data_IF_303036477997
#
_entry.id   IF_303036477997
#
_cell.length_a   1.000
_cell.length_b   1.000
_cell.length_c   1.000
_cell.angle_alpha   90.00
_cell.angle_beta   90.00
_cell.angle_gamma   90.00
#
_symmetry.space_group_name_H-M   'P 1'
#
loop_
_entity.id
_entity.type
_entity.pdbx_description
1 polymer ?
#
# COMPACT_ATOMS: atom_id res chain seq x y z
N UNK A 1 4.16 29.02 -10.74
CA UNK A 1 2.60 29.42 -11.74
C UNK A 1 2.82 28.83 -13.30
N UNK A 2 1.82 28.34 -13.74
CA UNK A 2 1.91 27.53 -15.05
C UNK A 2 1.98 26.42 -15.12
N UNK A 3 1.06 25.14 -15.70
CA UNK A 3 1.12 23.32 -16.05
C UNK A 3 0.16 23.31 -14.47
N UNK A 4 -0.87 23.07 -14.45
CA UNK A 4 -1.63 22.09 -15.39
C UNK A 4 -3.16 23.22 -15.15
N UNK A 5 -3.37 23.53 -16.63
CA UNK A 5 -4.76 23.95 -16.33
C UNK A 5 -5.60 23.45 -18.22
N UNK A 6 -5.99 22.73 -17.99
CA UNK A 6 -6.96 22.34 -18.87
C UNK A 6 -7.08 20.44 -19.10
N UNK A 7 -8.39 19.83 -18.60
CA UNK A 7 -8.81 18.93 -19.27
C UNK A 7 -10.04 18.30 -17.73
N UNK A 8 -11.09 18.92 -17.87
CA UNK A 8 -11.79 17.96 -17.49
C UNK A 8 -13.54 18.23 -17.80
N UNK A 9 -14.53 17.87 -18.23
CA UNK A 9 -15.73 17.74 -18.36
C UNK A 9 -16.71 16.90 -17.34
N UNK A 10 -17.44 17.54 -16.88
CA UNK A 10 -18.39 17.62 -15.54
C UNK A 10 -18.85 16.00 -15.31
N UNK A 11 -18.99 15.50 -13.90
CA UNK A 11 -19.78 14.24 -13.93
C UNK A 11 -20.14 14.99 -12.52
N UNK A 12 -21.47 15.12 -12.53
CA UNK A 12 -22.33 15.11 -10.96
C UNK A 12 -23.13 14.06 -10.28
N UNK A 13 -22.49 13.57 -9.36
CA UNK A 13 -23.13 12.53 -8.60
C UNK A 13 -24.25 13.22 -7.30
N UNK A 14 -25.07 12.79 -7.34
CA UNK A 14 -26.24 13.06 -6.00
C UNK A 14 -26.23 12.22 -4.75
N UNK A 15 -26.20 12.10 -3.61
CA UNK A 15 -25.95 11.38 -2.56
C UNK A 15 -27.16 11.80 -1.94
N UNK A 16 -28.11 10.29 -1.56
CA UNK A 16 -29.57 9.58 -0.89
C UNK A 16 -28.40 8.83 0.40
N UNK A 17 -28.67 9.72 1.80
CA UNK A 17 -28.55 9.49 2.44
C UNK A 17 -29.56 8.73 3.04
N UNK A 18 -29.41 7.13 3.17
CA UNK A 18 -30.07 5.99 4.29
C UNK A 18 -29.46 5.84 5.41
N UNK A 19 -30.26 6.38 6.89
CA UNK A 19 -29.69 6.05 8.07
C UNK A 19 -30.49 4.81 8.31
N UNK A 20 -29.42 3.54 8.34
CA UNK A 20 -29.63 2.65 9.42
C UNK A 20 -28.77 2.01 10.22
N UNK A 21 -28.62 1.83 11.58
CA UNK A 21 -27.58 1.21 11.97
C UNK A 21 -27.59 -0.11 11.58
N UNK A 22 -26.45 -0.76 11.67
CA UNK A 22 -26.02 -1.82 11.18
C UNK A 22 -24.59 -2.44 11.56
N UNK A 23 -24.71 -3.54 12.41
CA UNK A 23 -23.60 -4.18 12.99
C UNK A 23 -22.27 -4.78 12.19
N UNK A 24 -21.47 -4.18 12.30
CA UNK A 24 -20.90 -5.36 11.49
C UNK A 24 -19.70 -6.05 11.64
N UNK A 25 -19.80 -7.02 10.95
CA UNK A 25 -18.81 -8.63 11.69
C UNK A 25 -17.43 -8.26 11.31
N UNK A 26 -16.45 -8.17 11.82
CA UNK A 26 -15.38 -8.48 11.51
C UNK A 26 -14.60 -9.62 11.06
N UNK A 27 -15.43 -11.10 10.63
CA UNK A 27 -15.94 -11.37 9.86
C UNK A 27 -15.57 -11.28 8.22
N UNK A 28 -16.29 -9.73 7.92
CA UNK A 28 -16.38 -9.10 6.76
C UNK A 28 -15.20 -8.30 6.41
N UNK A 29 -14.10 -8.02 7.10
CA UNK A 29 -12.53 -7.94 7.00
C UNK A 29 -11.70 -9.13 6.96
N UNK A 30 -11.13 -9.59 5.75
CA UNK A 30 -10.98 -10.70 5.74
C UNK A 30 -9.96 -10.96 6.29
N UNK A 31 -9.06 -12.16 5.64
CA UNK A 31 -8.30 -12.68 7.03
C UNK A 31 -6.76 -12.03 6.71
N UNK A 32 -6.47 -11.63 7.95
CA UNK A 32 -5.67 -10.37 8.09
C UNK A 32 -4.54 -10.97 8.44
N UNK A 33 -4.10 -12.26 8.63
CA UNK A 33 -2.75 -13.75 8.52
C UNK A 33 -2.03 -12.83 7.38
N UNK A 34 -1.02 -13.53 7.91
CA UNK A 34 0.28 -13.38 6.15
C UNK A 34 0.04 -14.50 5.61
N UNK A 35 0.29 -14.91 4.40
CA UNK A 35 0.07 -16.55 3.71
C UNK A 35 1.63 -17.07 4.55
N UNK A 36 1.25 -18.27 5.05
CA UNK A 36 1.99 -19.05 5.54
C UNK A 36 2.41 -18.90 7.33
N UNK A 37 1.43 -18.00 7.61
CA UNK A 37 1.91 -17.63 8.97
C UNK A 37 1.98 -18.58 9.92
N UNK A 38 0.76 -19.47 9.76
CA UNK A 38 1.00 -20.69 10.81
C UNK A 38 2.01 -21.33 11.06
N UNK A 39 2.82 -21.34 9.88
CA UNK A 39 3.97 -22.37 9.87
C UNK A 39 5.12 -21.37 10.20
N UNK A 40 5.45 -20.19 9.96
CA UNK A 40 5.69 -19.46 10.51
C UNK A 40 5.82 -19.64 12.20
N UNK A 41 4.85 -19.71 12.46
CA UNK A 41 5.06 -19.27 14.01
C UNK A 41 4.93 -20.36 14.88
N UNK A 42 4.91 -22.03 13.81
CA UNK A 42 5.15 -23.28 14.33
C UNK A 42 6.84 -23.61 14.49
N UNK A 43 7.64 -23.18 13.67
CA UNK A 43 8.81 -23.41 13.21
C UNK A 43 9.94 -23.15 14.19
N UNK A 44 10.82 -24.01 14.55
CA UNK A 44 12.17 -23.54 15.36
C UNK A 44 12.76 -23.65 14.39
N UNK A 45 14.08 -22.56 15.03
CA UNK A 45 15.01 -22.36 14.19
C UNK A 45 16.24 -21.97 15.53
N UNK A 46 17.60 -21.88 14.82
CA UNK A 46 18.51 -21.81 15.83
C UNK A 46 18.54 -20.30 15.59
N UNK A 47 18.91 -18.82 16.72
CA UNK A 47 18.78 -17.62 16.45
C UNK A 47 17.49 -16.53 17.42
N UNK A 48 17.67 -15.70 17.16
CA UNK A 48 16.65 -14.95 17.73
C UNK A 48 15.34 -15.34 17.65
N UNK A 49 14.49 -15.09 18.72
CA UNK A 49 12.69 -15.02 18.69
C UNK A 49 12.18 -14.26 17.38
N UNK A 50 11.70 -15.50 16.19
CA UNK A 50 10.68 -14.39 15.18
C UNK A 50 10.49 -13.52 15.74
N UNK A 51 9.67 -12.56 14.94
CA UNK A 51 9.01 -11.26 14.82
C UNK A 51 7.09 -12.24 14.55
N UNK A 52 6.33 -11.68 15.27
CA UNK A 52 5.24 -12.37 15.35
C UNK A 52 4.64 -11.14 14.09
N UNK A 53 4.18 -11.62 13.19
CA UNK A 53 3.42 -10.82 12.03
C UNK A 53 2.53 -9.81 12.02
N UNK A 54 1.76 -10.81 13.62
CA UNK A 54 0.15 -9.19 13.48
C UNK A 54 0.60 -8.18 14.46
N UNK A 55 1.84 -8.97 15.48
CA UNK A 55 1.76 -7.75 16.41
C UNK A 55 3.38 -6.82 16.76
N UNK A 56 4.18 -7.54 16.34
CA UNK A 56 5.58 -7.13 16.20
C UNK A 56 5.67 -5.74 15.09
N UNK A 57 6.33 -4.31 15.80
CA UNK A 57 6.52 -3.14 15.00
C UNK A 57 7.28 -3.36 13.61
N UNK A 58 7.42 -2.38 12.89
CA UNK A 58 7.46 -2.53 11.27
C UNK A 58 9.49 -2.34 12.12
N UNK A 59 10.08 -1.74 13.09
CA UNK A 59 11.03 -1.26 13.50
C UNK A 59 11.51 -2.59 13.94
N UNK A 60 10.76 -3.30 14.97
CA UNK A 60 11.04 -4.50 15.31
C UNK A 60 11.57 -5.61 14.46
N UNK A 61 10.81 -5.90 13.35
CA UNK A 61 11.35 -6.98 12.30
C UNK A 61 12.47 -6.19 11.50
N UNK A 62 12.60 -5.20 11.40
CA UNK A 62 13.76 -4.37 10.52
C UNK A 62 15.20 -4.78 11.47
N UNK A 63 15.14 -4.78 12.63
CA UNK A 63 15.98 -4.91 13.59
C UNK A 63 16.48 -6.19 13.62
N UNK A 64 15.43 -7.20 13.83
CA UNK A 64 15.66 -8.68 13.92
C UNK A 64 15.93 -9.31 12.76
N UNK A 65 15.44 -8.98 11.32
CA UNK A 65 16.19 -9.28 9.89
C UNK A 65 17.98 -8.91 9.81
N UNK A 66 17.99 -7.52 10.48
CA UNK A 66 19.22 -7.15 10.28
C UNK A 66 20.33 -7.84 11.32
N UNK A 67 20.28 -8.84 12.13
CA UNK A 67 20.79 -9.38 12.65
C UNK A 67 21.17 -11.02 12.18
N UNK A 68 20.45 -10.93 11.15
CA UNK A 68 20.54 -12.71 10.63
C UNK A 68 21.63 -12.34 9.56
N UNK A 69 22.37 -13.65 9.66
CA UNK A 69 23.63 -14.13 8.72
C UNK A 69 22.69 -13.63 7.07
N UNK A 70 23.40 -13.47 5.27
CA UNK A 70 22.92 -13.77 4.55
C UNK A 70 22.11 -15.11 4.16
N UNK A 71 22.91 -15.84 4.35
CA UNK A 71 22.40 -17.15 4.60
C UNK A 71 21.14 -17.92 5.18
N UNK A 72 20.88 -17.04 6.11
CA UNK A 72 19.58 -17.57 7.15
C UNK A 72 18.36 -16.31 6.33
N UNK A 73 18.93 -15.17 5.93
CA UNK A 73 17.36 -14.54 5.07
C UNK A 73 17.13 -15.34 3.85
N UNK A 74 18.45 -15.21 3.43
CA UNK A 74 18.11 -16.60 1.98
C UNK A 74 17.31 -17.68 2.36
N UNK A 75 17.25 -18.75 3.73
CA UNK A 75 16.71 -19.36 3.51
C UNK A 75 14.97 -19.24 4.27
N UNK A 76 14.54 -17.83 4.84
CA UNK A 76 13.43 -17.42 5.14
C UNK A 76 12.80 -17.16 3.93
N UNK A 77 13.57 -16.49 3.06
CA UNK A 77 12.46 -16.37 1.63
C UNK A 77 12.50 -17.53 0.81
N UNK A 78 13.10 -18.56 0.55
CA UNK A 78 12.73 -19.56 0.27
C UNK A 78 11.41 -20.50 1.43
N UNK A 79 12.04 -20.78 2.51
CA UNK A 79 11.10 -21.56 3.17
C UNK A 79 9.59 -20.90 4.07
N UNK A 80 9.49 -19.60 3.55
CA UNK A 80 8.63 -18.60 4.03
C UNK A 80 8.03 -17.35 3.28
N UNK A 81 7.81 -17.52 2.05
CA UNK A 81 7.99 -16.26 0.85
C UNK A 81 6.88 -16.04 1.09
N UNK A 82 5.32 -16.13 1.63
CA UNK A 82 4.37 -15.62 2.12
C UNK A 82 4.50 -14.72 3.34
N UNK A 83 5.63 -15.01 4.02
CA UNK A 83 5.50 -14.30 4.88
C UNK A 83 6.50 -12.82 4.83
N UNK A 84 7.76 -13.55 4.51
CA UNK A 84 8.92 -12.89 3.87
C UNK A 84 8.28 -11.56 3.10
N UNK A 85 7.71 -12.00 2.47
CA UNK A 85 7.21 -11.22 1.17
C UNK A 85 6.10 -9.87 1.41
N UNK A 86 5.37 -10.18 2.53
CA UNK A 86 4.10 -9.79 3.13
C UNK A 86 4.63 -8.67 4.13
N UNK A 87 5.60 -9.05 4.86
CA UNK A 87 5.62 -8.30 6.30
C UNK A 87 6.92 -7.31 6.10
N UNK A 88 5.70 -5.89 6.69
CA UNK A 88 7.02 -4.69 6.77
C UNK A 88 7.72 -4.70 7.87
N UNK A 89 8.70 -4.17 7.32
CA UNK A 89 10.00 -3.39 7.96
C UNK A 89 10.85 -4.91 7.19
N UNK A 90 10.58 -6.10 6.47
CA UNK A 90 11.38 -6.83 5.84
C UNK A 90 12.28 -5.72 4.74
N UNK A 91 13.37 -5.62 4.67
CA UNK A 91 14.12 -5.16 3.25
C UNK A 91 13.23 -5.16 2.10
N UNK A 92 13.54 -4.48 1.44
CA UNK A 92 12.58 -4.53 -0.50
C UNK A 92 13.09 -5.55 -0.89
N UNK A 93 14.35 -5.86 -1.40
CA UNK A 93 14.95 -7.03 -1.82
C UNK A 93 14.66 -8.42 -1.73
N UNK A 94 14.86 -8.55 -0.12
CA UNK A 94 14.33 -9.82 0.36
C UNK A 94 12.82 -10.20 0.20
N UNK A 95 12.14 -8.79 0.10
CA UNK A 95 10.36 -9.41 -0.49
C UNK A 95 10.45 -9.70 -1.93
N UNK A 96 11.06 -8.52 -2.81
CA UNK A 96 10.88 -9.12 -4.12
C UNK A 96 11.08 -10.50 -4.55
N UNK A 97 12.11 -10.62 -3.80
CA UNK A 97 12.44 -12.11 -3.80
C UNK A 97 11.62 -13.48 -3.64
N UNK A 98 10.80 -13.63 -2.51
CA UNK A 98 9.82 -13.89 -1.64
C UNK A 98 8.64 -14.02 -2.38
N UNK A 99 8.18 -12.77 -2.91
CA UNK A 99 7.27 -12.59 -3.83
C UNK A 99 7.42 -12.61 -5.39
N UNK A 100 8.64 -12.86 -6.12
CA UNK A 100 8.55 -13.37 -7.52
C UNK A 100 8.57 -14.82 -7.27
N UNK A 101 9.40 -15.55 -6.51
CA UNK A 101 9.06 -16.99 -6.11
C UNK A 101 7.55 -17.54 -6.02
N UNK A 102 6.74 -16.61 -5.19
CA UNK A 102 5.49 -17.34 -5.08
C UNK A 102 4.68 -17.03 -6.49
N UNK A 103 5.20 -15.77 -6.94
CA UNK A 103 4.34 -15.55 -8.45
C UNK A 103 4.25 -16.50 -9.46
N UNK A 104 5.72 -16.49 -9.38
CA UNK A 104 6.23 -17.44 -10.59
C UNK A 104 5.92 -18.57 -10.42
N UNK A 105 5.45 -19.59 -8.82
CA UNK A 105 5.05 -20.88 -8.98
C UNK A 105 3.34 -21.26 -9.25
N UNK A 106 2.46 -19.82 -9.43
CA UNK A 106 1.59 -19.65 -9.75
C UNK A 106 0.83 -19.57 -11.24
N UNK A 107 2.28 -19.13 -11.92
CA UNK A 107 2.23 -18.53 -13.16
C UNK A 107 1.04 -16.82 -13.77
N UNK A 108 0.53 -16.77 -12.18
CA UNK A 108 -0.60 -15.48 -12.01
C UNK A 108 -0.04 -14.49 -12.17
N UNK A 109 1.24 -13.69 -12.49
CA UNK A 109 1.52 -12.51 -12.96
C UNK A 109 3.26 -12.55 -13.81
N UNK A 110 2.97 -11.91 -14.99
CA UNK A 110 4.53 -11.60 -16.04
C UNK A 110 5.75 -11.94 -14.94
N UNK A 111 6.75 -12.60 -15.57
CA UNK A 111 7.67 -12.47 -14.45
C UNK A 111 8.41 -11.01 -15.08
N UNK A 112 9.67 -10.62 -14.20
CA UNK A 112 9.99 -9.63 -13.69
C UNK A 112 9.68 -8.05 -13.17
N UNK A 113 8.41 -8.60 -12.49
CA UNK A 113 7.74 -7.53 -11.73
C UNK A 113 7.94 -7.47 -10.05
N UNK A 114 8.61 -6.15 -9.64
CA UNK A 114 8.34 -5.46 -8.19
C UNK A 114 8.14 -5.83 -7.31
N UNK A 115 7.81 -6.89 -6.60
CA UNK A 115 6.69 -6.81 -6.00
C UNK A 115 6.93 -6.88 -4.58
N UNK A 116 6.59 -5.62 -3.61
CA UNK A 116 6.49 -5.75 -2.40
C UNK A 116 6.05 -6.48 -1.70
N UNK A 117 4.47 -6.98 -1.91
CA UNK A 117 3.28 -7.37 -1.67
C UNK A 117 2.51 -8.38 -2.49
N UNK A 118 2.56 -10.02 -2.21
CA UNK A 118 1.44 -10.95 -3.01
C UNK A 118 0.70 -11.83 -1.96
N UNK A 119 -0.25 -11.43 -2.15
CA UNK A 119 -1.12 -12.75 -1.53
C UNK A 119 -2.13 -12.84 -2.33
N UNK A 120 -2.31 -14.13 -3.45
CA UNK A 120 -3.36 -14.91 -4.19
C UNK A 120 -4.58 -15.23 -3.31
N UNK A 121 -4.52 -15.32 -2.15
CA UNK A 121 -6.03 -15.65 -1.46
C UNK A 121 -7.11 -14.47 -1.12
N UNK A 122 -8.09 -15.24 -1.25
CA UNK A 122 -9.65 -14.80 -1.34
C UNK A 122 -9.45 -13.61 -2.50
N UNK A 123 -9.57 -12.33 -2.13
CA UNK A 123 -10.14 -11.43 -3.50
C UNK A 123 -8.36 -11.39 -4.13
N UNK A 124 -7.95 -11.37 -3.29
CA UNK A 124 -6.38 -11.36 -3.52
C UNK A 124 -5.45 -9.92 -3.44
N UNK A 125 -4.21 -9.39 -3.18
CA UNK A 125 -3.44 -8.18 -2.60
C UNK A 125 -2.48 -8.50 -3.25
N UNK A 126 -1.71 -6.91 -3.88
CA UNK A 126 -0.77 -6.80 -4.69
C UNK A 126 -0.23 -5.83 -4.61
N UNK A 127 1.48 -5.63 -4.18
CA UNK A 127 1.84 -4.01 -4.06
C UNK A 127 2.92 -3.97 -5.49
N UNK A 128 3.26 -3.48 -5.92
CA UNK A 128 3.85 -3.26 -7.35
C UNK A 128 4.94 -2.27 -7.16
N UNK A 129 6.06 -2.24 -7.34
CA UNK A 129 7.31 -1.05 -7.73
C UNK A 129 7.27 -0.53 -8.93
N UNK A 130 7.33 0.54 -9.67
CA UNK A 130 7.89 0.72 -11.15
C UNK A 130 9.40 1.69 -10.43
N UNK A 131 10.40 1.60 -11.07
CA UNK A 131 11.37 2.53 -10.47
C UNK A 131 12.51 1.48 -10.16
N UNK A 132 13.58 2.28 -9.40
CA UNK A 132 14.21 1.92 -8.34
C UNK A 132 14.66 1.87 -6.89
N UNK A 133 13.59 1.74 -6.51
CA UNK A 133 13.26 2.07 -4.83
C UNK A 133 14.50 2.07 -3.99
N UNK A 134 15.73 2.19 -4.18
CA UNK A 134 16.85 1.99 -3.29
C UNK A 134 17.17 3.61 -3.52
N UNK A 135 16.90 3.92 -5.21
CA UNK A 135 18.01 5.03 -5.69
C UNK A 135 17.19 6.18 -6.01
N UNK A 136 15.76 5.82 -5.50
CA UNK A 136 14.82 7.40 -5.65
C UNK A 136 15.14 8.09 -4.13
N UNK A 137 14.99 9.63 -4.90
CA UNK A 137 14.90 10.40 -4.03
C UNK A 137 13.50 10.62 -3.63
N UNK A 138 12.62 10.46 -5.09
CA UNK A 138 10.55 10.38 -4.11
C UNK A 138 10.49 9.28 -4.75
N UNK A 139 9.48 8.79 -4.03
CA UNK A 139 8.14 7.58 -3.68
C UNK A 139 7.08 7.92 -3.90
N UNK A 140 6.30 7.98 -5.10
CA UNK A 140 4.86 8.18 -4.91
C UNK A 140 4.27 6.56 -5.00
N UNK A 141 3.42 7.00 -3.55
CA UNK A 141 2.39 6.14 -4.02
C UNK A 141 1.20 6.08 -4.22
N UNK A 142 0.57 5.65 -5.10
CA UNK A 142 -0.64 5.49 -5.78
C UNK A 142 -1.74 4.32 -4.78
N UNK A 143 -3.06 5.17 -4.14
CA UNK A 143 -3.95 4.33 -3.18
C UNK A 143 -5.01 4.81 -4.49
N UNK A 144 -5.37 3.43 -4.25
CA UNK A 144 -6.87 3.27 -5.65
C UNK A 144 -7.84 3.24 -4.87
N UNK A 145 -8.64 2.97 -5.62
CA UNK A 145 -10.26 3.27 -5.06
C UNK A 145 -10.98 1.99 -4.67
N UNK A 146 -12.28 1.99 -4.60
CA UNK A 146 -12.53 0.54 -4.20
C UNK A 146 -12.85 -0.25 -5.61
N UNK A 147 -13.31 -1.86 -5.19
CA UNK A 147 -13.25 -2.64 -6.27
C UNK A 147 -11.53 -3.11 -6.67
N UNK A 148 -11.05 -3.02 -5.96
CA UNK A 148 -9.23 -3.30 -6.53
C UNK A 148 -8.64 -4.18 -5.48
N UNK A 149 -8.31 -5.39 -6.32
CA UNK A 149 -7.77 -6.21 -5.84
C UNK A 149 -7.01 -7.11 -6.75
N UNK A 150 -6.19 -8.36 -6.59
CA UNK A 150 -5.28 -9.13 -7.80
C UNK A 150 -5.94 -9.33 -9.10
N UNK A 151 -7.18 -9.70 -8.95
CA UNK A 151 -8.33 -9.99 -10.38
C UNK A 151 -8.44 -8.90 -11.07
N UNK A 152 -8.83 -7.58 -10.63
CA UNK A 152 -8.95 -6.42 -10.76
C UNK A 152 -7.58 -5.56 -11.26
N UNK A 153 -6.80 -5.84 -10.91
CA UNK A 153 -5.21 -5.06 -11.28
C UNK A 153 -4.76 -4.15 -12.49
N UNK A 154 -5.48 -5.39 -13.63
CA UNK A 154 -4.31 -5.10 -14.65
C UNK A 154 -5.85 -4.68 -15.30
N UNK A 155 -5.44 -4.02 -16.86
CA UNK A 155 -6.63 -3.82 -17.70
C UNK A 155 -6.38 -2.53 -17.51
N UNK A 156 -7.92 -1.95 -18.60
CA UNK A 156 -7.77 -0.12 -18.67
C UNK A 156 -8.39 0.50 -17.57
N UNK A 157 -7.53 1.37 -17.09
CA UNK A 157 -8.23 2.13 -16.14
C UNK A 157 -8.23 1.46 -14.80
N UNK A 158 -7.81 0.53 -14.37
CA UNK A 158 -6.77 0.07 -13.37
C UNK A 158 -6.00 0.20 -12.42
N UNK A 159 -4.99 -0.07 -11.37
CA UNK A 159 -4.24 0.85 -11.10
C UNK A 159 -2.92 0.51 -11.49
N UNK A 160 -2.78 -0.80 -11.99
CA UNK A 160 -1.66 -0.70 -12.62
C UNK A 160 -0.99 -0.22 -13.37
N UNK A 161 -2.21 0.11 -14.79
CA UNK A 161 -1.79 1.31 -15.69
C UNK A 161 -1.76 2.74 -15.11
N UNK A 162 -2.57 2.56 -14.03
CA UNK A 162 -2.57 4.09 -13.04
C UNK A 162 -1.07 4.47 -13.10
N UNK A 163 -1.05 3.30 -12.23
CA UNK A 163 0.82 3.83 -11.60
C UNK A 163 1.87 3.64 -12.73
N UNK A 164 1.83 2.95 -13.70
CA UNK A 164 2.12 3.32 -14.81
C UNK A 164 2.86 4.79 -15.58
N UNK A 165 1.45 4.99 -15.79
CA UNK A 165 1.52 6.46 -16.56
C UNK A 165 2.23 7.60 -15.53
N UNK A 166 2.09 7.24 -14.22
CA UNK A 166 2.91 8.15 -12.87
C UNK A 166 3.72 7.98 -13.02
N UNK A 167 4.31 6.98 -13.17
CA UNK A 167 6.01 6.71 -13.44
C UNK A 167 6.39 6.94 -14.51
N UNK A 168 5.79 7.04 -15.78
CA UNK A 168 6.33 7.05 -16.81
C UNK A 168 6.80 8.98 -16.84
N UNK A 169 5.45 9.67 -16.32
CA UNK A 169 5.26 10.80 -16.39
C UNK A 169 6.25 11.89 -15.46
N UNK A 170 6.30 11.20 -14.46
CA UNK A 170 7.60 11.60 -12.88
C UNK A 170 9.03 11.29 -13.67
N UNK A 171 9.12 10.06 -14.07
CA UNK A 171 10.37 9.14 -14.38
C UNK A 171 11.01 10.38 -15.91
N UNK A 172 10.29 11.11 -16.59
CA UNK A 172 10.74 11.67 -17.93
C UNK A 172 10.59 12.82 -17.68
N UNK A 173 10.36 13.55 -16.26
CA UNK A 173 10.70 14.87 -15.34
C UNK A 173 12.03 14.78 -14.72
N UNK A 174 12.02 13.85 -13.88
CA UNK A 174 13.10 13.39 -13.00
C UNK A 174 13.91 11.99 -13.21
N UNK A 175 14.43 11.70 -14.48
CA UNK A 175 14.88 9.92 -14.89
C UNK A 175 15.57 9.55 -13.68
N UNK A 176 15.43 8.12 -13.66
CA UNK A 176 16.27 7.49 -12.15
C UNK A 176 15.67 8.04 -10.64
N UNK A 177 15.16 9.09 -10.85
CA UNK A 177 15.27 9.38 -9.07
C UNK A 177 13.88 9.51 -8.72
N UNK A 178 13.10 8.49 -9.15
CA UNK A 178 11.73 8.82 -8.68
C UNK A 178 11.20 6.85 -9.14
N UNK A 179 10.71 6.46 -7.90
CA UNK A 179 9.75 5.33 -7.75
C UNK A 179 8.33 5.31 -7.34
N UNK A 180 7.44 4.37 -8.14
CA UNK A 180 6.60 4.48 -8.35
C UNK A 180 5.50 3.00 -7.40
N UNK A 181 4.88 3.08 -6.28
CA UNK A 181 4.06 1.96 -5.80
C UNK A 181 2.73 2.18 -6.32
N UNK A 182 2.24 1.04 -6.90
CA UNK A 182 0.71 0.65 -7.23
C UNK A 182 0.63 -0.19 -5.73
N UNK A 183 0.02 0.19 -4.95
CA UNK A 183 -0.41 -0.11 -3.77
C UNK A 183 -2.12 -0.89 -3.67
N UNK A 184 -2.27 -2.40 -3.45
CA UNK A 184 -3.23 -2.59 -3.24
C UNK A 184 -3.19 -4.13 -1.99
N UNK A 185 -2.67 -3.14 -0.79
CA UNK A 185 -1.98 -4.12 0.22
C UNK A 185 -3.20 -3.91 1.39
N UNK A 186 -4.93 -3.91 1.06
CA UNK A 186 -5.83 -3.87 1.92
C UNK A 186 -7.02 -4.45 1.05
N UNK A 187 -8.42 -4.81 1.71
CA UNK A 187 -8.94 -5.27 1.43
C UNK A 187 -10.40 -3.95 0.82
N UNK A 188 -10.28 -3.47 -0.52
CA UNK A 188 -10.69 -2.40 -0.40
C UNK A 188 -12.40 -3.20 -0.92
N UNK A 189 -13.24 -1.68 -0.43
CA UNK A 189 -15.01 -2.00 -0.36
C UNK A 189 -15.45 -2.34 -1.91
N UNK A 190 -16.07 -3.40 -1.64
CA UNK A 190 -16.86 -4.07 -2.82
C UNK A 190 -17.83 -3.12 -3.26
N UNK A 191 -17.85 -2.49 -5.00
CA UNK A 191 -19.29 -1.49 -4.97
C UNK A 191 -19.02 -0.27 -4.71
N UNK A 192 -20.08 0.78 -5.21
CA UNK A 192 -20.02 2.14 -5.20
C UNK A 192 -21.40 2.46 -4.71
N UNK A 193 -21.33 2.52 -3.47
CA UNK A 193 -22.75 2.69 -2.68
C UNK A 193 -22.65 2.76 -0.84
N UNK A 194 -23.46 2.87 -0.52
CA UNK A 194 -23.04 3.34 0.83
C UNK A 194 -22.49 2.14 2.20
N UNK A 195 -21.97 1.48 1.30
CA UNK A 195 -20.71 0.08 1.73
C UNK A 195 -19.23 0.50 1.30
N UNK A 196 -19.57 1.62 0.39
CA UNK A 196 -17.95 2.42 0.21
C UNK A 196 -17.98 3.74 0.91
N UNK A 197 -18.71 3.91 2.17
CA UNK A 197 -18.86 4.93 2.92
C UNK A 197 -18.71 4.03 4.30
N UNK A 198 -18.35 2.84 4.69
CA UNK A 198 -17.84 2.18 5.83
C UNK A 198 -16.44 2.33 5.98
N UNK A 199 -16.59 3.03 7.17
CA UNK A 199 -15.14 3.96 7.94
C UNK A 199 -14.23 2.39 8.23
N UNK A 200 -14.00 1.47 8.03
CA UNK A 200 -13.63 0.31 8.54
C UNK A 200 -12.80 -0.31 7.49
N UNK A 201 -12.98 -0.28 6.43
CA UNK A 201 -12.28 -0.66 5.63
C UNK A 201 -11.04 0.76 5.39
N UNK A 202 -11.75 1.73 5.48
CA UNK A 202 -10.38 3.08 5.70
C UNK A 202 -9.35 2.92 6.87
N UNK A 203 -10.01 2.39 7.88
CA UNK A 203 -9.35 2.42 8.91
C UNK A 203 -8.24 1.65 8.75
N UNK A 204 -8.87 0.22 8.13
CA UNK A 204 -7.67 -1.05 8.27
C UNK A 204 -6.37 -0.45 6.82
N UNK A 205 -7.64 0.07 5.66
CA UNK A 205 -5.79 0.72 4.48
C UNK A 205 -5.24 1.68 5.50
N UNK A 206 -5.81 2.33 6.28
CA UNK A 206 -5.09 3.70 6.92
C UNK A 206 -3.68 2.86 7.43
N UNK A 207 -4.27 2.22 8.40
CA UNK A 207 -2.84 1.24 9.28
C UNK A 207 -2.24 0.79 8.33
N UNK A 208 -2.45 -0.17 7.73
CA UNK A 208 -1.83 -1.10 6.83
C UNK A 208 -0.91 -0.11 5.66
N UNK A 209 -1.37 1.37 4.95
CA UNK A 209 -0.24 2.40 4.72
C UNK A 209 0.48 2.82 5.62
N UNK A 210 0.09 2.98 6.60
CA UNK A 210 1.13 3.85 7.70
C UNK A 210 2.44 2.36 7.90
N UNK A 211 1.75 1.09 8.30
CA UNK A 211 3.14 0.81 8.39
C UNK A 211 3.64 -0.30 6.86
N UNK A 212 2.98 0.22 5.83
CA UNK A 212 3.82 0.18 4.69
C UNK A 212 5.30 1.38 4.61
N UNK A 213 4.59 2.48 5.06
CA UNK A 213 5.39 3.50 4.82
C UNK A 213 6.71 3.72 5.77
N UNK A 214 6.46 3.75 7.26
CA UNK A 214 6.88 3.00 8.02
C UNK A 214 8.20 1.88 8.45
N UNK A 215 7.38 0.85 7.52
CA UNK A 215 8.51 -0.22 6.87
C UNK A 215 9.43 -0.07 5.80
N UNK A 216 9.48 0.63 5.20
CA UNK A 216 9.89 1.43 4.01
C UNK A 216 11.02 2.29 4.12
N UNK A 217 10.54 3.14 5.56
CA UNK A 217 11.83 4.26 5.81
C UNK A 217 12.83 3.84 5.90
N UNK A 218 13.10 2.32 6.74
CA UNK A 218 14.70 2.16 7.19
C UNK A 218 15.85 1.68 5.79
N UNK A 219 15.10 2.01 4.59
CA UNK A 219 15.53 0.87 3.26
C UNK A 219 15.87 2.06 2.39
N UNK A 220 15.23 3.29 2.78
CA UNK A 220 15.08 4.59 1.77
C UNK A 220 15.71 5.76 2.06
N UNK A 221 16.37 6.44 1.39
CA UNK A 221 16.42 8.36 1.71
C UNK A 221 15.56 9.15 0.60
N UNK A 222 14.30 8.71 1.04
CA UNK A 222 13.43 9.60 0.01
C UNK A 222 11.96 9.97 0.61
N UNK A 223 11.70 11.34 -0.38
CA UNK A 223 10.41 11.73 0.77
C UNK A 223 9.55 11.32 -0.42
N UNK A 224 8.15 11.02 0.36
CA UNK A 224 7.31 10.10 0.21
C UNK A 224 6.05 11.05 -0.26
N UNK A 225 5.32 10.64 -1.39
CA UNK A 225 3.74 11.52 -1.79
C UNK A 225 2.92 10.36 -2.11
N UNK A 226 1.62 11.04 -1.15
CA UNK A 226 0.81 9.76 -1.81
C UNK A 226 -0.61 10.93 -2.92
N UNK A 227 -0.70 9.46 -3.55
CA UNK A 227 -2.01 10.05 -4.99
C UNK A 227 -3.18 9.00 -4.83
N UNK A 228 -4.06 9.52 -4.13
CA UNK A 228 -5.43 8.84 -3.47
C UNK A 228 -6.59 8.95 -4.46
N UNK A 229 -6.70 8.20 -5.05
CA UNK A 229 -8.40 7.73 -6.01
C UNK A 229 -9.30 7.50 -5.38
N UNK A 230 -10.45 8.47 -5.50
CA UNK A 230 -11.71 7.53 -5.20
C UNK A 230 -11.95 7.51 -3.90
N UNK A 231 -11.85 6.66 -3.25
CA UNK A 231 -12.41 5.64 -1.89
C UNK A 231 -10.55 5.75 -1.22
N UNK A 232 -9.69 5.90 -1.83
CA UNK A 232 -8.69 5.89 -1.66
C UNK A 232 -8.16 7.38 -0.82
N UNK A 233 -8.75 8.36 -1.54
CA UNK A 233 -9.05 9.75 -0.30
C UNK A 233 -9.21 9.65 1.05
N UNK A 234 -10.18 8.67 1.37
CA UNK A 234 -11.02 8.32 2.77
C UNK A 234 -9.61 7.85 3.33
N UNK A 235 -9.28 6.67 2.69
CA UNK A 235 -7.86 5.79 3.41
C UNK A 235 -6.53 7.05 3.88
N UNK A 236 -5.98 8.02 2.73
CA UNK A 236 -5.12 9.07 3.18
C UNK A 236 -6.16 9.89 4.18
N UNK A 237 -7.11 10.17 4.43
CA UNK A 237 -7.27 10.96 4.84
C UNK A 237 -7.42 10.60 6.47
N UNK A 238 -7.49 9.27 6.51
CA UNK A 238 -7.37 8.51 7.88
C UNK A 238 -5.98 8.50 8.01
N UNK A 239 -5.09 8.00 7.08
CA UNK A 239 -3.74 7.50 7.42
C UNK A 239 -3.28 9.37 7.90
N UNK A 240 -3.93 10.37 7.49
CA UNK A 240 -3.25 11.40 7.40
C UNK A 240 -2.44 11.83 9.06
N UNK A 241 -3.11 11.49 10.21
CA UNK A 241 -2.75 12.35 11.57
C UNK A 241 -1.73 10.99 11.95
N UNK A 242 -1.36 10.08 12.07
CA UNK A 242 -0.68 8.95 11.96
C UNK A 242 1.00 9.42 11.15
N UNK A 243 0.63 10.13 10.14
CA UNK A 243 1.87 10.24 9.16
C UNK A 243 3.10 11.20 10.40
N UNK A 244 2.26 11.66 11.22
CA UNK A 244 3.52 13.00 12.08
C UNK A 244 4.01 11.72 13.04
N UNK A 245 3.67 10.31 13.34
CA UNK A 245 3.96 9.70 14.27
C UNK A 245 4.80 8.45 13.72
N UNK A 246 4.84 8.18 12.62
CA UNK A 246 6.22 6.89 11.69
C UNK A 246 7.21 7.56 11.33
N UNK A 247 7.97 8.81 11.89
CA UNK A 247 9.02 9.44 11.58
C UNK A 247 9.18 9.42 9.69
N UNK A 248 8.44 9.55 8.84
CA UNK A 248 8.39 9.37 7.44
C UNK A 248 7.84 10.40 6.44
N UNK A 249 8.93 11.10 5.95
CA UNK A 249 8.61 12.55 5.60
C UNK A 249 7.31 12.35 4.26
N UNK A 250 6.47 12.03 4.57
CA UNK A 250 5.29 12.32 3.10
C UNK A 250 4.71 14.13 3.15
N UNK A 251 5.41 14.37 2.51
CA UNK A 251 5.52 15.91 1.70
C UNK A 251 3.71 16.41 0.91
N UNK A 252 3.38 15.53 0.43
CA UNK A 252 2.43 15.79 -0.63
C UNK A 252 1.36 14.69 -0.53
N UNK A 253 -0.35 14.98 -0.33
CA UNK A 253 -0.84 14.03 -0.19
C UNK A 253 -1.83 14.70 -1.50
N UNK A 254 -2.01 13.97 -2.77
CA UNK A 254 -2.88 14.55 -4.22
C UNK A 254 -4.14 14.03 -3.89
N UNK A 255 -5.38 14.53 -4.00
CA UNK A 255 -6.25 13.28 -4.12
C UNK A 255 -7.29 13.64 -5.29
N UNK A 256 -7.66 13.00 -5.95
CA UNK A 256 -8.71 12.82 -7.51
C UNK A 256 -9.33 12.03 -7.40
N UNK A 257 -10.25 12.30 -8.10
CA UNK A 257 -11.57 11.36 -8.52
C UNK A 257 -12.40 11.08 -7.11
N UNK A 258 -12.25 12.19 -5.86
CA UNK A 258 -12.22 12.27 -5.12
C UNK A 258 -14.09 12.21 -4.44
N UNK A 259 -14.45 11.32 -3.96
CA UNK A 259 -15.70 11.35 -2.95
C UNK A 259 -15.65 12.58 -1.80
N UNK A 260 -14.83 12.93 -1.60
CA UNK A 260 -14.38 13.41 -0.15
C UNK A 260 -13.38 12.87 0.83
N UNK A 261 -12.93 13.74 1.64
CA UNK A 261 -12.11 13.30 2.65
C UNK A 261 -12.49 12.35 4.50
N UNK A 262 -14.08 12.76 4.15
CA UNK A 262 -13.94 12.53 5.67
C UNK A 262 -13.90 13.72 6.70
N UNK A 263 -13.73 14.58 6.26
CA UNK A 263 -12.96 16.25 6.79
C UNK A 263 -13.98 17.12 5.89
N UNK A 264 -14.34 18.28 6.63
CA UNK A 264 -15.14 19.48 6.29
C UNK A 264 -13.98 20.23 5.69
N UNK A 265 -12.66 20.73 5.94
CA UNK A 265 -11.20 21.14 5.47
C UNK A 265 -10.33 20.48 5.94
N UNK A 266 -9.10 20.90 4.82
CA UNK A 266 -8.03 20.42 4.88
C UNK A 266 -6.96 20.65 6.48
N UNK A 267 -7.24 21.21 7.25
CA UNK A 267 -6.49 21.54 8.90
C UNK A 267 -7.33 20.54 9.67
N UNK A 268 -8.12 19.57 9.33
CA UNK A 268 -8.79 18.45 10.02
C UNK A 268 -8.35 17.37 9.64
N UNK A 269 -7.45 17.26 8.75
CA UNK A 269 -6.64 16.14 8.34
C UNK A 269 -5.29 16.12 9.58
N UNK A 270 -4.97 16.97 10.12
CA UNK A 270 -3.87 16.84 11.00
C UNK A 270 -2.48 16.53 10.43
N UNK A 271 -2.41 17.14 9.10
CA UNK A 271 -0.87 16.31 9.03
C UNK A 271 0.00 17.77 8.69
N UNK A 272 1.43 17.70 8.47
CA UNK A 272 2.57 18.38 7.68
C UNK A 272 2.60 18.41 6.27
N UNK A 273 1.49 17.75 5.69
CA UNK A 273 2.19 16.90 4.01
C UNK A 273 1.28 17.86 3.53
N UNK A 274 1.64 19.10 2.32
CA UNK A 274 0.27 19.54 1.57
C UNK A 274 -0.52 18.82 0.94
N UNK A 275 -1.68 19.50 1.08
CA UNK A 275 -2.73 18.71 0.50
C UNK A 275 -3.39 19.20 -0.52
N UNK A 276 -3.31 18.76 -1.47
CA UNK A 276 -3.87 18.83 -3.13
C UNK A 276 -4.99 18.14 -3.98
N UNK A 277 -6.29 19.00 -4.33
CA UNK A 277 -7.24 19.01 -4.71
C UNK A 277 -7.13 18.84 -6.45
N UNK A 278 -7.19 17.65 -7.22
CA UNK A 278 -7.34 17.56 -8.61
C UNK A 278 -8.59 17.29 -8.95
N UNK A 279 -8.87 18.53 -9.85
CA UNK A 279 -9.94 18.68 -10.72
C UNK A 279 -9.97 17.83 -11.73
#
# INVERSE_FOLDING_TARGET
>A
MRLVNRLLASVTIGCLLASGRWEIDPADLGDSTLPGQAAWQQATGAGAPRPDPQSSSTTEVARWIATLEPAEADALVKDFPGVVGNLDGVPPALRFAANRDQANAQEAIPAGRQLLGYDPRGRGMVTEVFGALSEADRIIVVIPGSDVDLGHYEGPNKLRPMAQSVFAEANRQRPGSVAVIAWAGYETPVGVGAHAARSEYAQAGADRLLRLLEGLAPYVDAEFSMLCHSYGSIVCARAAPGLTEIGTEVSDIVVFGSPGMDVDTADQLDTSARVWAAR
#
